data_IF_101986659011
#
_entry.id   IF_101986659011
#
_cell.length_a   1.000
_cell.length_b   1.000
_cell.length_c   1.000
_cell.angle_alpha   90.00
_cell.angle_beta   90.00
_cell.angle_gamma   90.00
#
_symmetry.space_group_name_H-M   'P 1'
#
loop_
_entity.id
_entity.type
_entity.pdbx_description
1 polymer ?
#
# COMPACT_ATOMS: atom_id res chain seq x y z
N UNK A 1 20.16 0.75 3.67
CA UNK A 1 19.15 1.54 3.91
C UNK A 1 19.61 2.62 4.18
N UNK A 2 18.78 3.85 3.39
CA UNK A 2 19.37 5.24 3.56
C UNK A 2 18.08 5.66 5.15
N UNK A 3 18.98 6.41 5.86
CA UNK A 3 18.22 6.69 7.13
C UNK A 3 17.57 8.38 6.41
N UNK A 4 18.41 8.99 6.02
CA UNK A 4 17.84 9.99 5.24
C UNK A 4 17.45 9.94 3.78
N UNK A 5 16.46 10.32 3.71
CA UNK A 5 15.94 10.25 2.12
C UNK A 5 15.61 12.18 1.82
N UNK A 6 15.65 12.36 0.49
CA UNK A 6 14.95 13.98 0.25
C UNK A 6 13.83 13.11 -1.25
N UNK A 7 13.05 13.56 -0.70
CA UNK A 7 11.88 13.27 -2.12
C UNK A 7 11.68 14.65 -2.30
N UNK A 8 12.15 13.98 -3.99
CA UNK A 8 12.15 15.38 -4.83
C UNK A 8 11.33 15.06 -5.94
N UNK A 9 10.79 15.66 -6.40
CA UNK A 9 9.23 15.02 -7.23
C UNK A 9 9.19 16.25 -8.03
N UNK A 10 9.80 15.83 -9.77
CA UNK A 10 9.99 17.02 -10.56
C UNK A 10 8.55 16.30 -11.54
N UNK A 11 7.60 17.51 -11.17
CA UNK A 11 6.20 17.56 -11.50
C UNK A 11 6.20 19.05 -12.76
N UNK A 12 5.46 18.37 -13.62
CA UNK A 12 5.40 18.69 -15.28
C UNK A 12 4.36 19.87 -15.10
N UNK A 13 4.58 21.08 -15.78
CA UNK A 13 3.29 21.95 -15.57
C UNK A 13 1.93 21.51 -15.88
N UNK A 14 1.63 20.52 -16.74
CA UNK A 14 -0.02 20.01 -16.56
C UNK A 14 -0.03 19.37 -15.37
N UNK A 15 0.81 18.82 -14.64
CA UNK A 15 0.40 17.89 -13.56
C UNK A 15 0.62 18.93 -12.33
N UNK A 16 1.00 19.93 -12.28
CA UNK A 16 1.21 21.46 -11.51
C UNK A 16 -0.08 21.78 -11.70
N UNK A 17 -0.52 22.14 -12.61
CA UNK A 17 -2.11 23.07 -13.11
C UNK A 17 -3.02 21.84 -12.38
N UNK A 18 -2.84 20.51 -12.55
CA UNK A 18 -4.26 20.03 -12.33
C UNK A 18 -4.06 19.32 -10.63
N UNK A 19 -3.13 19.61 -10.03
CA UNK A 19 -2.90 19.75 -8.85
C UNK A 19 -3.95 20.61 -7.91
N UNK A 20 -3.42 22.11 -8.76
CA UNK A 20 -3.87 23.29 -8.37
C UNK A 20 -5.61 23.50 -8.79
N UNK A 21 -5.83 22.75 -9.38
CA UNK A 21 -7.14 22.61 -10.13
C UNK A 21 -8.22 22.27 -9.07
N UNK A 22 -7.55 20.59 -8.75
CA UNK A 22 -8.53 19.86 -7.61
C UNK A 22 -8.35 20.42 -6.24
N UNK A 23 -7.32 21.40 -5.47
CA UNK A 23 -7.27 22.54 -4.98
C UNK A 23 -7.01 21.46 -3.69
N UNK A 24 -6.67 20.03 -3.56
CA UNK A 24 -7.01 19.31 -2.37
C UNK A 24 -5.43 18.93 -1.49
N UNK A 25 -5.81 19.31 -0.16
CA UNK A 25 -4.52 19.61 0.55
C UNK A 25 -3.94 18.57 0.65
N UNK A 26 -4.51 17.45 0.79
CA UNK A 26 -4.05 16.08 1.41
C UNK A 26 -3.28 15.72 -0.56
N UNK A 27 -3.56 15.47 -1.67
CA UNK A 27 -2.98 15.31 -3.15
C UNK A 27 -1.51 16.05 -3.02
N UNK A 28 -1.56 17.49 -2.43
CA UNK A 28 -0.70 19.01 -2.62
C UNK A 28 0.57 18.20 -1.67
N UNK A 29 0.37 17.76 -0.32
CA UNK A 29 1.10 17.75 0.34
C UNK A 29 1.90 15.89 0.48
N UNK A 30 1.10 15.10 -0.22
CA UNK A 30 1.73 13.84 -0.90
C UNK A 30 2.84 14.20 -1.78
N UNK A 31 2.61 14.75 -2.84
CA UNK A 31 2.91 15.12 -3.77
C UNK A 31 4.21 16.27 -3.47
N UNK A 32 4.68 16.90 -2.36
CA UNK A 32 5.41 17.74 -1.93
C UNK A 32 6.85 17.47 -2.07
N UNK A 33 7.61 18.22 -2.06
CA UNK A 33 8.93 17.68 -1.60
C UNK A 33 8.89 18.37 -0.19
N UNK A 34 9.77 16.94 0.13
CA UNK A 34 9.73 16.53 1.41
C UNK A 34 11.05 15.98 1.73
N UNK A 35 12.10 16.45 3.00
CA UNK A 35 12.86 15.77 4.05
C UNK A 35 12.34 14.23 4.68
N UNK A 36 12.71 13.56 4.59
CA UNK A 36 12.72 12.05 5.69
C UNK A 36 13.63 11.81 6.08
N UNK A 37 13.47 11.98 7.40
CA UNK A 37 14.77 11.03 8.33
C UNK A 37 13.80 10.10 9.20
N UNK A 38 14.63 9.15 8.93
CA UNK A 38 14.20 7.57 8.82
C UNK A 38 14.16 7.43 10.49
N UNK A 39 13.76 7.94 11.66
CA UNK A 39 13.90 7.57 13.27
C UNK A 39 14.17 5.88 13.20
N UNK A 40 13.21 4.90 12.61
CA UNK A 40 13.29 3.96 13.23
C UNK A 40 12.80 3.05 11.72
N UNK A 41 13.13 1.75 11.86
CA UNK A 41 12.63 0.83 10.54
C UNK A 41 13.21 -0.68 11.76
N UNK A 42 11.81 -1.24 11.13
CA UNK A 42 11.94 -2.88 11.55
C UNK A 42 11.06 -3.58 10.28
N UNK A 43 11.82 -4.87 10.51
CA UNK A 43 11.00 -5.55 9.63
C UNK A 43 11.06 -7.19 10.06
N UNK A 44 10.02 -7.68 9.66
CA UNK A 44 10.02 -9.02 10.38
C UNK A 44 9.63 -9.51 9.41
N UNK A 45 10.23 -11.00 8.66
CA UNK A 45 10.13 -12.32 7.73
C UNK A 45 9.84 -13.42 8.82
N UNK A 46 8.75 -14.02 8.22
CA UNK A 46 8.25 -15.48 8.37
C UNK A 46 8.65 -16.64 7.73
N UNK A 47 8.70 -17.72 7.16
CA UNK A 47 8.49 -18.47 5.52
C UNK A 47 8.78 -20.40 6.47
N UNK A 48 8.16 -20.77 6.62
CA UNK A 48 8.18 -22.24 6.59
C UNK A 48 8.50 -22.63 5.17
N UNK A 49 8.28 -22.32 3.98
CA UNK A 49 8.20 -22.56 2.70
C UNK A 49 9.87 -23.61 2.24
N UNK A 50 10.99 -22.96 2.71
CA UNK A 50 12.29 -23.34 2.75
C UNK A 50 12.50 -24.88 3.21
N UNK A 51 11.96 -24.83 5.02
CA UNK A 51 12.12 -26.34 5.73
C UNK A 51 11.88 -27.56 5.31
N UNK A 52 10.59 -27.12 4.15
CA UNK A 52 9.81 -28.87 3.48
C UNK A 52 11.10 -29.19 2.85
N UNK A 53 11.90 -28.28 1.79
CA UNK A 53 12.47 -29.02 0.57
C UNK A 53 13.94 -29.60 1.31
N UNK A 54 14.58 -29.26 2.26
CA UNK A 54 15.74 -29.91 2.93
C UNK A 54 15.63 -31.25 3.97
N UNK A 55 14.27 -31.36 3.72
CA UNK A 55 14.18 -32.88 4.89
C UNK A 55 13.45 -34.38 3.66
N UNK A 56 13.61 -33.85 2.85
CA UNK A 56 13.31 -34.76 1.70
C UNK A 56 12.09 -35.79 1.60
N UNK A 57 11.24 -35.43 3.05
CA UNK A 57 10.12 -35.76 3.71
C UNK A 57 9.28 -34.78 2.58
N UNK A 58 8.57 -36.04 1.44
CA UNK A 58 7.57 -35.19 0.30
C UNK A 58 6.03 -35.04 1.70
N UNK A 59 6.38 -33.80 2.10
CA UNK A 59 4.95 -33.38 3.05
C UNK A 59 3.77 -33.14 2.31
N UNK A 60 3.11 -34.10 1.61
CA UNK A 60 2.19 -33.92 0.61
C UNK A 60 0.73 -33.37 1.28
N UNK A 61 0.68 -32.73 2.41
CA UNK A 61 -0.42 -32.17 3.22
C UNK A 61 0.13 -30.64 3.36
N UNK A 62 1.12 -30.56 3.57
CA UNK A 62 1.86 -29.04 4.31
C UNK A 62 1.39 -27.75 3.58
N UNK A 63 0.91 -26.91 4.47
CA UNK A 63 0.81 -25.25 3.97
C UNK A 63 2.11 -24.62 4.09
N UNK A 64 2.30 -23.81 2.85
CA UNK A 64 3.60 -23.19 3.15
C UNK A 64 3.23 -21.40 3.43
N UNK A 65 3.63 -21.31 4.43
CA UNK A 65 3.10 -19.77 4.93
C UNK A 65 4.11 -19.19 5.10
N UNK A 66 3.97 -17.91 4.77
CA UNK A 66 4.80 -16.66 4.57
C UNK A 66 3.96 -15.63 5.44
N UNK A 67 5.16 -14.99 6.60
CA UNK A 67 4.43 -13.25 6.74
C UNK A 67 5.35 -12.46 6.97
N UNK A 68 5.34 -11.32 6.53
CA UNK A 68 5.70 -10.03 6.63
C UNK A 68 5.66 -8.83 7.47
N UNK A 69 6.07 -8.30 8.17
CA UNK A 69 5.28 -7.33 8.59
C UNK A 69 6.78 -6.17 8.69
N UNK A 70 6.49 -4.90 8.31
CA UNK A 70 7.37 -3.83 7.94
C UNK A 70 7.08 -2.83 9.24
N UNK A 71 7.70 -1.82 9.88
CA UNK A 71 7.46 -0.82 10.50
C UNK A 71 7.93 -0.09 10.05
N UNK A 72 8.08 1.48 9.74
CA UNK A 72 8.57 2.37 9.45
C UNK A 72 8.31 3.80 10.58
N UNK A 73 8.70 4.19 11.34
CA UNK A 73 9.24 5.72 12.01
C UNK A 73 10.07 6.65 11.10
N UNK A 74 9.61 8.10 11.08
CA UNK A 74 10.05 9.13 10.58
C UNK A 74 9.96 10.36 11.17
N UNK A 75 11.12 10.97 11.47
CA UNK A 75 10.79 12.49 11.60
C UNK A 75 10.35 13.00 13.16
N UNK A 76 10.42 12.17 14.12
CA UNK A 76 10.78 12.45 15.13
C UNK A 76 11.31 12.72 16.22
N UNK A 77 12.90 12.71 15.88
CA UNK A 77 14.08 13.37 16.14
C UNK A 77 14.23 14.98 15.58
N UNK A 78 13.52 14.78 14.37
CA UNK A 78 13.76 16.44 14.08
C UNK A 78 13.00 17.40 14.91
N UNK A 79 11.76 16.64 14.94
CA UNK A 79 10.52 17.04 15.88
C UNK A 79 10.88 17.68 17.38
N UNK A 80 11.98 16.47 17.73
CA UNK A 80 12.46 16.79 19.40
C UNK A 80 13.57 18.27 19.32
N UNK A 81 13.98 18.36 18.14
CA UNK A 81 14.51 19.52 17.76
C UNK A 81 13.62 20.85 17.26
N UNK A 82 12.37 20.96 17.21
CA UNK A 82 11.78 21.91 16.72
C UNK A 82 11.76 23.37 16.97
N UNK A 83 12.32 23.60 18.32
CA UNK A 83 12.54 24.88 19.08
C UNK A 83 13.53 25.71 18.36
N UNK A 84 15.05 24.77 17.46
CA UNK A 84 15.68 25.59 16.93
C UNK A 84 15.00 25.32 15.58
N UNK A 85 14.53 25.39 14.65
CA UNK A 85 14.12 25.57 13.26
C UNK A 85 12.86 26.66 12.94
N UNK A 86 13.25 26.46 12.19
CA UNK A 86 12.12 27.75 10.97
C UNK A 86 10.97 26.99 10.77
N UNK A 87 9.83 28.02 10.82
CA UNK A 87 8.40 27.48 10.39
C UNK A 87 7.75 28.21 8.92
N UNK A 88 7.11 27.42 8.13
CA UNK A 88 7.19 27.78 6.71
C UNK A 88 5.49 26.87 6.58
N UNK A 89 4.52 27.53 6.41
CA UNK A 89 3.35 27.46 6.62
C UNK A 89 2.25 26.69 7.62
N UNK A 90 3.33 26.61 8.73
CA UNK A 90 3.12 26.30 10.00
C UNK A 90 3.83 24.99 10.03
N UNK A 91 4.71 24.60 9.32
CA UNK A 91 5.38 23.13 9.16
C UNK A 91 6.95 23.66 9.35
N UNK A 92 7.64 22.95 10.43
CA UNK A 92 9.04 23.18 10.52
C UNK A 92 9.43 22.33 9.54
N UNK A 93 10.89 23.35 9.35
CA UNK A 93 11.93 23.14 8.25
C UNK A 93 12.99 22.73 8.68
N UNK A 94 13.75 21.29 8.35
CA UNK A 94 15.31 21.09 8.42
C UNK A 94 15.66 21.17 6.63
N UNK A 95 17.20 22.09 7.18
CA UNK A 95 17.62 22.37 5.39
C UNK A 95 16.71 23.11 4.58
N UNK A 96 16.01 24.09 5.28
CA UNK A 96 15.02 24.83 4.27
C UNK A 96 14.19 23.85 3.79
N UNK A 97 13.35 23.01 3.62
CA UNK A 97 12.88 21.86 3.37
C UNK A 97 11.58 21.50 4.63
N UNK A 98 10.10 21.54 4.45
CA UNK A 98 9.48 20.72 5.00
C UNK A 98 10.01 19.17 5.45
N UNK A 99 9.48 18.71 6.90
CA UNK A 99 9.94 17.27 6.71
C UNK A 99 8.55 16.38 7.07
N UNK A 100 8.83 14.89 7.04
CA UNK A 100 7.51 14.37 7.10
C UNK A 100 7.87 14.26 8.77
N UNK A 101 7.13 13.81 9.31
CA UNK A 101 6.17 13.33 10.47
C UNK A 101 5.26 11.99 10.26
N UNK A 102 5.67 11.09 10.60
CA UNK A 102 4.18 9.90 10.29
C UNK A 102 4.99 8.33 11.18
N UNK A 103 4.18 7.19 11.46
CA UNK A 103 4.47 5.53 11.52
C UNK A 103 3.78 5.18 10.32
N UNK A 104 4.23 4.04 10.11
CA UNK A 104 3.82 2.95 8.93
C UNK A 104 3.71 2.12 9.38
N UNK A 105 2.52 0.70 9.73
CA UNK A 105 3.00 -0.59 9.83
C UNK A 105 2.09 -1.25 8.16
N UNK A 106 3.28 -2.15 7.95
CA UNK A 106 2.42 -2.73 6.43
C UNK A 106 2.68 -4.64 6.88
N UNK A 107 1.64 -5.09 6.64
CA UNK A 107 1.36 -6.70 6.89
C UNK A 107 1.15 -7.12 5.46
N UNK A 108 1.90 -8.33 5.59
CA UNK A 108 1.52 -9.51 4.50
C UNK A 108 0.97 -10.85 5.25
N UNK A 109 0.34 -11.41 4.75
CA UNK A 109 0.54 -12.67 5.27
C UNK A 109 0.11 -13.73 3.97
N UNK A 110 0.97 -14.79 3.61
CA UNK A 110 0.23 -15.61 2.39
C UNK A 110 0.46 -16.89 2.77
N UNK A 111 -0.12 -17.54 2.44
CA UNK A 111 -0.78 -19.30 2.63
C UNK A 111 -0.97 -19.77 1.02
N UNK A 112 -0.40 -20.80 0.78
CA UNK A 112 -0.45 -21.87 -0.47
C UNK A 112 0.04 -23.34 0.48
N UNK A 113 -1.42 -23.82 0.15
CA UNK A 113 -2.01 -25.16 0.57
C UNK A 113 -2.05 -26.50 -0.86
N UNK A 114 -1.18 -27.56 -1.29
CA UNK A 114 -1.47 -28.77 -1.90
C UNK A 114 -2.84 -29.30 -1.55
N UNK A 115 -3.76 -29.34 -1.92
CA UNK A 115 -4.59 -30.28 -2.18
C UNK A 115 -4.53 -31.59 -2.43
N UNK A 116 -4.06 -31.65 -3.61
CA UNK A 116 -3.88 -33.42 -3.87
C UNK A 116 -2.77 -32.58 -5.03
N UNK A 117 -2.34 -33.54 -6.17
CA UNK A 117 -0.77 -33.39 -6.75
C UNK A 117 -1.22 -32.49 -7.88
N UNK A 118 -2.57 -32.08 -8.06
CA UNK A 118 -3.13 -31.51 -9.61
C UNK A 118 -3.56 -30.06 -9.17
N UNK A 119 -4.06 -30.06 -7.86
CA UNK A 119 -4.81 -28.62 -6.57
C UNK A 119 -4.27 -28.18 -5.76
N UNK A 120 -3.97 -26.38 -5.75
CA UNK A 120 -3.98 -25.77 -4.38
C UNK A 120 -4.41 -24.31 -4.52
N UNK A 121 -4.30 -24.54 -2.83
CA UNK A 121 -5.15 -22.87 -2.57
C UNK A 121 -4.53 -21.72 -2.00
N UNK A 122 -4.33 -20.97 -2.78
CA UNK A 122 -3.26 -19.95 -2.31
C UNK A 122 -4.12 -18.93 -1.84
N UNK A 123 -4.27 -18.30 -0.74
CA UNK A 123 -4.47 -17.40 0.10
C UNK A 123 -3.55 -15.67 0.31
N UNK A 124 -3.60 -14.85 0.36
CA UNK A 124 -2.99 -13.80 0.58
C UNK A 124 -3.40 -12.81 1.05
N UNK A 125 -3.60 -12.01 2.86
CA UNK A 125 -3.75 -11.33 3.13
C UNK A 125 -3.11 -9.90 3.40
N UNK A 126 -3.43 -8.74 3.06
CA UNK A 126 -2.51 -7.56 3.43
C UNK A 126 -3.11 -6.55 4.05
N UNK A 127 -2.68 -5.51 4.99
CA UNK A 127 -3.04 -5.01 6.03
C UNK A 127 -1.74 -3.59 6.39
N UNK A 128 -2.19 -2.51 6.00
CA UNK A 128 -1.18 -1.38 6.38
C UNK A 128 -1.79 -0.36 6.88
N UNK A 129 -1.39 0.74 7.67
CA UNK A 129 -1.44 2.14 8.27
C UNK A 129 -0.76 2.78 8.32
N UNK A 130 -0.72 4.08 7.69
CA UNK A 130 0.18 5.00 8.26
C UNK A 130 -0.22 6.45 8.66
N UNK A 131 0.32 6.87 9.50
CA UNK A 131 -0.09 7.80 10.26
C UNK A 131 -0.03 9.01 10.46
N UNK A 132 0.29 10.15 9.86
CA UNK A 132 1.14 11.25 9.58
C UNK A 132 0.36 11.85 11.02
N UNK A 133 1.52 12.81 11.86
CA UNK A 133 1.24 13.38 12.87
C UNK A 133 2.14 14.86 12.79
N UNK A 134 2.35 15.41 13.76
CA UNK A 134 3.16 16.30 14.55
C UNK A 134 3.16 17.10 13.40
N UNK A 135 4.49 17.23 12.45
CA UNK A 135 4.71 18.05 11.37
C UNK A 135 4.12 18.14 10.17
N UNK A 136 3.47 16.76 9.64
CA UNK A 136 3.22 16.22 8.47
C UNK A 136 1.77 15.99 9.16
N UNK A 137 0.60 16.51 9.36
CA UNK A 137 -0.95 16.13 9.72
C UNK A 137 -1.59 15.52 8.57
N UNK A 138 -1.38 15.94 7.69
CA UNK A 138 -2.32 15.70 6.11
C UNK A 138 -2.54 14.16 5.58
N UNK A 139 -1.19 14.26 5.30
CA UNK A 139 -1.13 12.53 4.06
C UNK A 139 0.40 12.28 4.26
N UNK A 140 0.75 10.43 4.37
CA UNK A 140 2.01 10.13 4.02
C UNK A 140 2.82 10.88 2.53
N UNK A 141 3.84 10.84 3.30
CA UNK A 141 4.71 11.22 1.38
C UNK A 141 4.37 10.30 0.51
N UNK A 142 4.35 10.65 -0.70
CA UNK A 142 3.98 9.40 -1.69
C UNK A 142 4.60 8.33 -1.75
N UNK A 143 5.87 8.38 -1.19
CA UNK A 143 6.73 7.17 -1.33
C UNK A 143 6.50 6.08 -0.30
N UNK A 144 5.71 6.43 0.56
CA UNK A 144 5.47 5.81 1.71
C UNK A 144 4.03 5.54 1.79
N UNK A 145 3.38 6.06 0.84
CA UNK A 145 1.85 6.21 0.67
C UNK A 145 1.46 4.91 0.24
N UNK A 146 0.15 4.14 0.21
CA UNK A 146 -0.39 2.43 -0.06
C UNK A 146 -1.32 3.10 -1.25
N UNK A 147 -1.19 2.07 -2.02
CA UNK A 147 -2.07 1.89 -3.58
C UNK A 147 -2.42 0.53 -3.56
N UNK A 148 -3.31 0.61 -4.37
CA UNK A 148 -4.34 -1.03 -4.93
C UNK A 148 -4.41 -0.72 -6.49
N UNK A 149 -5.29 -2.06 -7.09
CA UNK A 149 -5.36 -2.34 -8.07
C UNK A 149 -4.36 -3.03 -8.82
N UNK A 150 -4.21 -4.00 -9.90
CA UNK A 150 -3.18 -4.92 -10.48
C UNK A 150 -3.00 -5.97 -10.38
N UNK A 151 -2.45 -6.58 -11.18
CA UNK A 151 -2.30 -8.07 -11.45
C UNK A 151 -1.79 -8.87 -10.07
N UNK A 152 -0.97 -8.06 -9.55
CA UNK A 152 -0.96 -8.92 -7.84
C UNK A 152 -1.52 -8.56 -6.78
N UNK A 153 -2.16 -7.16 -7.38
CA UNK A 153 -3.43 -7.13 -6.42
C UNK A 153 -5.11 -7.03 -6.10
N UNK A 154 -5.15 -6.43 -6.31
CA UNK A 154 -7.21 -6.42 -7.13
C UNK A 154 -6.94 -6.49 -8.37
N UNK A 155 -7.12 -7.75 -8.86
CA UNK A 155 -7.17 -7.77 -10.67
C UNK A 155 -7.89 -7.39 -11.56
N UNK A 156 -9.16 -6.88 -10.67
CA UNK A 156 -10.17 -5.99 -11.62
C UNK A 156 -10.07 -4.67 -11.94
N UNK A 157 -8.74 -4.13 -11.34
CA UNK A 157 -8.18 -3.26 -11.51
C UNK A 157 -7.38 -2.80 -11.89
N UNK A 158 -7.11 -1.64 -12.94
CA UNK A 158 -5.84 -1.31 -13.30
C UNK A 158 -4.82 -0.94 -12.09
N UNK A 159 -3.12 -1.11 -12.49
CA UNK A 159 -2.46 -0.64 -11.31
C UNK A 159 -2.96 0.53 -10.98
N UNK A 160 -2.55 1.04 -9.34
CA UNK A 160 -2.59 2.10 -8.65
C UNK A 160 -4.09 3.06 -9.20
N UNK A 161 -5.21 2.07 -9.18
CA UNK A 161 -6.51 2.78 -9.85
C UNK A 161 -7.68 2.20 -9.04
N UNK A 162 -7.30 1.68 -7.87
CA UNK A 162 -8.49 1.41 -7.28
C UNK A 162 -8.51 2.14 -5.66
N UNK A 163 -9.70 3.12 -5.69
CA UNK A 163 -9.44 3.83 -4.29
C UNK A 163 -9.44 5.37 -4.46
N UNK A 164 -9.31 5.88 -3.66
CA UNK A 164 -9.32 5.36 -1.99
C UNK A 164 -10.81 5.76 -1.53
N UNK A 165 -11.46 4.49 -0.67
CA UNK A 165 -12.62 4.76 0.07
C UNK A 165 -13.50 4.39 -1.29
N UNK A 166 -14.78 5.57 -1.25
CA UNK A 166 -15.64 5.04 -2.10
C UNK A 166 -15.65 5.81 -3.73
N UNK A 167 -14.43 6.81 -4.04
CA UNK A 167 -13.59 7.43 -5.06
C UNK A 167 -13.66 6.46 -6.26
N UNK A 168 -14.38 7.08 -7.14
CA UNK A 168 -14.74 6.27 -8.55
C UNK A 168 -14.07 6.55 -9.81
N UNK A 169 -12.66 6.49 -9.68
CA UNK A 169 -11.65 7.44 -10.61
C UNK A 169 -11.65 6.95 -12.11
N UNK A 170 -12.86 6.14 -12.36
CA UNK A 170 -13.15 5.66 -13.85
C UNK A 170 -13.80 6.71 -14.12
N UNK A 171 -14.80 6.88 -13.02
CA UNK A 171 -15.77 8.41 -13.69
C UNK A 171 -15.04 9.72 -13.73
N UNK A 172 -13.95 9.77 -13.25
CA UNK A 172 -12.88 11.21 -13.41
C UNK A 172 -12.65 11.50 -14.69
N UNK A 173 -12.58 12.50 -15.08
CA UNK A 173 -11.98 13.44 -16.13
C UNK A 173 -10.65 13.29 -16.20
N UNK A 174 -10.08 13.38 -14.62
CA UNK A 174 -8.81 13.57 -14.89
C UNK A 174 -8.19 12.33 -14.23
N UNK A 175 -7.81 11.48 -14.73
CA UNK A 175 -7.54 9.79 -14.87
C UNK A 175 -5.77 9.97 -14.45
N UNK A 176 -5.31 11.13 -14.68
CA UNK A 176 -3.49 10.74 -14.23
C UNK A 176 -3.10 10.58 -13.22
N UNK A 177 -3.80 11.07 -12.28
CA UNK A 177 -3.13 11.08 -10.89
C UNK A 177 -3.65 9.71 -10.35
N UNK A 178 -2.13 8.65 -9.63
CA UNK A 178 -2.23 7.96 -9.19
C UNK A 178 -3.23 7.74 -8.04
N UNK A 179 -3.80 6.63 -7.91
CA UNK A 179 -4.39 6.90 -6.27
C UNK A 179 -3.77 6.26 -5.37
N UNK A 180 -3.61 7.08 -4.39
CA UNK A 180 -3.01 6.78 -3.07
C UNK A 180 -3.66 6.77 -1.82
N UNK A 181 -3.37 6.40 -0.92
CA UNK A 181 -3.80 6.31 1.08
C UNK A 181 -3.12 6.09 1.66
N UNK A 182 -3.43 6.11 3.04
CA UNK A 182 -2.67 6.34 3.90
C UNK A 182 -3.22 4.61 4.80
N UNK A 183 -4.24 4.15 4.23
CA UNK A 183 -4.63 2.69 5.18
C UNK A 183 -5.25 1.65 4.28
N UNK A 184 -4.26 0.35 4.15
CA UNK A 184 -4.62 -0.03 3.27
C UNK A 184 -5.58 -1.70 3.59
N UNK A 185 -6.37 -2.40 2.93
CA UNK A 185 -6.72 -3.61 3.54
C UNK A 185 -7.17 -4.23 2.33
N UNK A 186 -6.64 -5.68 1.94
CA UNK A 186 -6.92 -6.55 0.84
C UNK A 186 -6.67 -7.89 1.01
N UNK A 187 -7.42 -8.90 0.48
CA UNK A 187 -7.39 -9.90 0.45
C UNK A 187 -7.30 -10.59 -0.94
N UNK A 188 -6.95 -11.96 -1.03
CA UNK A 188 -6.83 -12.45 -2.70
C UNK A 188 -6.94 -13.94 -2.20
N UNK A 189 -8.35 -14.85 -2.88
CA UNK A 189 -8.27 -16.28 -2.49
C UNK A 189 -7.99 -17.17 -4.51
N UNK A 190 -7.24 -17.96 -3.88
CA UNK A 190 -6.98 -18.47 -5.65
C UNK A 190 -6.72 -19.89 -5.46
N UNK A 191 -7.53 -20.51 -6.36
CA UNK A 191 -7.80 -21.75 -6.49
C UNK A 191 -6.81 -22.05 -7.96
N UNK A 192 -5.92 -23.27 -8.25
CA UNK A 192 -5.23 -23.50 -8.77
C UNK A 192 -5.32 -24.94 -9.19
N UNK A 193 -5.52 -25.72 -10.39
CA UNK A 193 -5.40 -27.02 -11.23
C UNK A 193 -5.15 -26.99 -12.39
N UNK A 194 -4.58 -28.40 -12.41
CA UNK A 194 -3.51 -28.53 -14.01
C UNK A 194 -5.03 -28.55 -14.68
N UNK A 195 -4.93 -28.80 -16.03
CA UNK A 195 -5.34 -28.85 -17.41
C UNK A 195 -4.76 -30.01 -17.81
N UNK A 196 -3.43 -30.03 -17.64
CA UNK A 196 -2.69 -31.09 -18.19
C UNK A 196 -1.17 -31.38 -18.15
N UNK A 197 -0.25 -31.63 -18.40
CA UNK A 197 1.05 -31.75 -18.02
C UNK A 197 1.73 -30.26 -18.10
N UNK A 198 1.48 -29.45 -18.90
CA UNK A 198 1.70 -28.05 -18.80
C UNK A 198 1.19 -26.48 -18.93
N UNK A 199 -0.50 -27.03 -18.58
CA UNK A 199 -1.22 -25.89 -18.64
C UNK A 199 -1.98 -26.20 -17.50
N UNK A 200 -2.24 -25.28 -16.51
CA UNK A 200 -3.08 -24.68 -15.30
C UNK A 200 -3.63 -23.53 -15.37
N UNK A 201 -5.08 -24.18 -15.38
CA UNK A 201 -6.30 -23.37 -14.67
C UNK A 201 -6.22 -22.62 -13.15
N UNK A 202 -6.50 -21.45 -13.05
CA UNK A 202 -6.90 -20.80 -11.91
C UNK A 202 -8.52 -19.71 -11.55
N UNK A 203 -8.80 -20.28 -10.80
CA UNK A 203 -10.30 -19.27 -10.66
C UNK A 203 -9.65 -18.82 -9.25
N UNK A 204 -9.85 -17.25 -9.21
CA UNK A 204 -9.41 -16.26 -8.11
C UNK A 204 -10.91 -15.55 -7.69
N UNK A 205 -10.74 -14.45 -6.31
CA UNK A 205 -11.02 -13.37 -5.95
C UNK A 205 -10.50 -12.83 -5.05
N UNK A 206 -10.64 -11.37 -5.19
CA UNK A 206 -9.34 -10.43 -4.96
C UNK A 206 -10.84 -9.52 -4.25
N UNK A 207 -10.28 -9.12 -2.78
CA UNK A 207 -11.18 -8.03 -2.40
C UNK A 207 -10.15 -6.89 -1.54
N UNK A 208 -10.65 -5.70 -1.58
CA UNK A 208 -9.32 -4.79 -0.83
C UNK A 208 -9.98 -3.24 -1.47
N UNK A 209 -8.92 -2.78 -0.55
CA UNK A 209 -9.07 -0.92 -0.90
C UNK A 209 -8.06 0.03 -0.51
N UNK A 210 -8.19 1.50 -0.90
CA UNK A 210 -7.14 2.12 0.18
C UNK A 210 -8.29 3.24 0.77
N UNK A 211 -8.06 3.51 1.77
CA UNK A 211 -8.28 4.59 1.97
C UNK A 211 -7.45 5.87 2.73
N UNK A 212 -7.59 7.38 2.95
CA UNK A 212 -7.06 8.21 3.49
C UNK A 212 -7.07 8.30 5.25
N UNK A 213 -6.01 8.41 5.74
CA UNK A 213 -6.32 8.58 7.47
C UNK A 213 -7.49 10.05 7.84
N UNK A 214 -6.71 10.92 6.92
CA UNK A 214 -7.31 12.74 7.21
C UNK A 214 -8.29 12.60 6.40
N UNK A 215 -9.41 13.18 6.10
CA UNK A 215 -10.31 13.98 5.32
C UNK A 215 -9.70 14.55 4.10
N UNK A 216 -10.30 14.48 3.12
CA UNK A 216 -9.43 14.65 1.74
C UNK A 216 -11.23 15.35 0.89
N UNK A 217 -10.82 15.51 -0.54
CA UNK A 217 -11.69 15.80 -1.04
C UNK A 217 -12.93 15.02 -1.84
N UNK A 218 -12.33 13.50 -1.75
CA UNK A 218 -12.52 12.90 -2.37
C UNK A 218 -13.41 11.85 -1.44
N UNK A 219 -13.31 12.82 -0.07
CA UNK A 219 -14.30 11.90 0.98
C UNK A 219 -13.75 10.58 1.30
N UNK A 220 -12.88 9.93 0.67
CA UNK A 220 -12.07 8.83 1.10
C UNK A 220 -11.70 8.26 2.66
N UNK A 221 -11.94 9.41 3.70
CA UNK A 221 -11.63 8.75 5.15
C UNK A 221 -11.95 7.80 5.18
N UNK A 222 -11.18 6.53 5.96
CA UNK A 222 -11.22 5.73 6.57
C UNK A 222 -12.31 5.28 8.01
N UNK A 223 -13.21 5.02 7.87
CA UNK A 223 -14.40 4.86 8.56
C UNK A 223 -14.99 3.06 8.77
N UNK A 224 -14.66 2.27 9.78
CA UNK A 224 -14.98 1.29 9.96
C UNK A 224 -16.75 0.93 9.56
N UNK A 225 -17.51 1.49 10.04
CA UNK A 225 -18.93 1.13 9.30
C UNK A 225 -18.90 1.27 7.70
N UNK A 226 -17.90 1.80 7.32
CA UNK A 226 -18.08 2.14 5.60
C UNK A 226 -17.45 1.13 4.89
N UNK A 227 -16.40 0.57 5.71
CA UNK A 227 -15.13 -0.50 5.41
C UNK A 227 -15.79 -1.28 4.49
N UNK A 228 -16.65 -1.82 4.98
CA UNK A 228 -17.41 -3.33 3.84
C UNK A 228 -17.97 -2.70 2.48
N UNK A 229 -18.47 -2.25 3.05
CA UNK A 229 -19.18 -0.85 1.82
C UNK A 229 -18.24 -0.28 0.67
N UNK A 230 -17.24 -0.19 1.12
CA UNK A 230 -15.93 0.47 0.13
C UNK A 230 -15.32 -0.29 -0.54
N UNK A 231 -15.08 -1.73 -0.33
CA UNK A 231 -14.81 -3.10 -0.54
C UNK A 231 -14.60 -3.14 -1.99
N UNK A 232 -13.73 -2.91 -3.25
CA UNK A 232 -13.78 -3.69 -4.03
C UNK A 232 -13.63 -4.83 -4.60
N UNK A 233 -14.72 -5.63 -4.68
CA UNK A 233 -14.51 -7.05 -5.26
C UNK A 233 -14.39 -7.43 -6.75
N UNK A 234 -13.51 -8.39 -7.11
CA UNK A 234 -13.59 -8.81 -8.72
C UNK A 234 -12.92 -10.11 -8.18
N UNK A 235 -13.37 -10.98 -9.28
CA UNK A 235 -13.72 -12.51 -9.88
C UNK A 235 -13.11 -12.85 -11.02
N UNK A 236 -12.32 -13.85 -11.30
CA UNK A 236 -11.74 -14.21 -12.73
C UNK A 236 -11.69 -15.16 -12.56
N UNK A 237 -11.08 -15.71 -13.73
CA UNK A 237 -9.61 -17.04 -14.37
C UNK A 237 -8.91 -16.70 -15.23
N UNK A 238 -7.85 -17.58 -15.01
CA UNK A 238 -6.48 -17.26 -15.79
C UNK A 238 -6.12 -18.76 -16.01
N UNK A 239 -5.47 -18.49 -17.05
CA UNK A 239 -4.35 -19.61 -17.94
C UNK A 239 -3.02 -19.18 -17.03
N UNK A 240 -2.30 -20.54 -16.86
CA UNK A 240 -1.07 -20.48 -16.69
C UNK A 240 -0.28 -21.54 -17.52
N UNK A 241 1.28 -21.19 -17.72
CA UNK A 241 1.66 -22.11 -18.74
C UNK A 241 2.77 -22.95 -18.30
#
# INVERSE_FOLDING_TARGET
VSVIKLVNIKKSNAFQQQLNTLNDVYLNNAYSNQFIWQDGKASFEFSNAQKKFKSGKKSFLGAAISYNANFDAAGNVLYGLRRTQDTLNGQYQFLDLSYAQFVRLDNRYVLAKKLNLNSSIHFKAEAGAGIPYGNTKTSLPYDYSFYAGGSNDNRGWRARALGPGAYKYHLDTNRTLTQIGDIRIGASLEYRFSLGETLKGAIFTDVGNIWTYNEDSRNAQFKIQNMIREMALAAGFGLRV
#
